data_IF_681737643166
#
_entry.id   IF_681737643166
#
_cell.length_a   1.000
_cell.length_b   1.000
_cell.length_c   1.000
_cell.angle_alpha   90.00
_cell.angle_beta   90.00
_cell.angle_gamma   90.00
#
_symmetry.space_group_name_H-M   'P 1'
#
loop_
_entity.id
_entity.type
_entity.pdbx_description
1 polymer ?
#
# COMPACT_ATOMS: atom_id res chain seq x y z
N UNK A 1 -2.14 12.05 7.52
CA UNK A 1 -1.89 11.97 8.84
C UNK A 1 -0.76 12.50 9.31
N UNK A 2 0.45 12.56 8.84
CA UNK A 2 1.24 13.11 9.09
C UNK A 2 1.94 14.66 8.27
N UNK A 3 1.55 15.25 7.95
CA UNK A 3 1.13 16.46 6.96
C UNK A 3 -0.15 17.44 7.56
N UNK A 4 -1.27 16.89 8.26
CA UNK A 4 -2.40 17.63 8.44
C UNK A 4 -3.27 17.61 7.67
N UNK A 5 -2.88 17.77 6.23
CA UNK A 5 -3.25 18.01 5.01
C UNK A 5 -4.40 16.44 4.45
N UNK A 6 -5.01 17.13 3.55
CA UNK A 6 -6.02 16.29 2.30
C UNK A 6 -5.40 15.85 1.01
N UNK A 7 -5.68 14.93 0.67
CA UNK A 7 -4.91 14.30 -0.48
C UNK A 7 -5.19 15.32 -1.89
N UNK A 8 -5.65 16.70 -1.81
CA UNK A 8 -5.59 17.35 -3.02
C UNK A 8 -4.32 18.62 -2.76
N UNK A 9 -4.00 18.44 -1.39
CA UNK A 9 -2.86 19.07 -0.86
C UNK A 9 -1.83 18.80 -0.56
N UNK A 10 -1.13 17.44 -0.20
CA UNK A 10 -0.33 17.06 -0.21
C UNK A 10 0.02 15.76 -1.42
N UNK A 11 -1.02 15.51 -2.59
CA UNK A 11 -0.54 15.12 -3.56
C UNK A 11 -0.45 13.61 -3.80
N UNK A 12 -1.17 12.79 -2.79
CA UNK A 12 -1.08 11.73 -2.48
C UNK A 12 -2.11 11.02 -2.88
N UNK A 13 -2.50 10.52 -3.34
CA UNK A 13 -3.76 10.52 -4.06
C UNK A 13 -4.39 8.70 -4.26
N UNK A 14 -3.20 8.13 -4.03
CA UNK A 14 -3.36 6.60 -3.54
C UNK A 14 -2.15 5.89 -3.37
N UNK A 15 -1.80 4.70 -3.47
CA UNK A 15 -0.56 3.84 -3.43
C UNK A 15 0.46 3.71 -4.77
N UNK A 16 -0.57 4.18 -6.16
CA UNK A 16 0.19 4.65 -7.26
C UNK A 16 -0.75 5.62 -8.10
N UNK A 17 -0.50 6.61 -9.06
CA UNK A 17 -0.85 7.12 -10.48
C UNK A 17 0.00 7.54 -11.27
N UNK A 18 -0.96 7.82 -12.45
CA UNK A 18 -0.82 8.17 -13.41
C UNK A 18 0.25 8.98 -13.34
N UNK A 19 1.91 9.18 -14.32
CA UNK A 19 2.57 10.27 -14.33
C UNK A 19 2.31 10.30 -15.75
N UNK A 20 1.57 11.99 -16.12
CA UNK A 20 1.30 12.32 -17.19
C UNK A 20 2.21 12.80 -18.27
N UNK A 21 3.11 13.17 -17.94
CA UNK A 21 4.22 13.03 -18.29
C UNK A 21 5.32 12.43 -19.00
N UNK A 22 4.97 11.27 -18.32
CA UNK A 22 5.93 9.79 -18.42
C UNK A 22 4.94 8.93 -19.45
N UNK A 23 3.53 9.49 -19.79
CA UNK A 23 2.77 8.44 -19.67
C UNK A 23 2.54 7.15 -19.46
N UNK A 24 3.28 6.67 -17.96
CA UNK A 24 3.32 5.92 -17.46
C UNK A 24 2.55 5.51 -16.02
N UNK A 25 2.25 4.54 -15.65
CA UNK A 25 1.58 3.95 -14.39
C UNK A 25 2.70 3.14 -13.07
N UNK A 26 2.50 4.51 -12.23
CA UNK A 26 4.16 3.94 -11.06
C UNK A 26 2.75 3.77 -10.06
N UNK A 27 3.04 2.65 -9.26
CA UNK A 27 2.97 2.58 -7.86
C UNK A 27 4.28 2.16 -7.01
N UNK A 28 3.91 2.28 -5.80
CA UNK A 28 4.74 2.17 -4.92
C UNK A 28 5.81 2.73 -4.66
N UNK A 29 5.78 3.92 -5.26
CA UNK A 29 6.72 4.90 -5.14
C UNK A 29 7.58 5.60 -3.91
N UNK A 30 8.40 5.29 -2.96
CA UNK A 30 9.05 5.68 -2.01
C UNK A 30 9.76 7.32 -1.59
N UNK A 31 9.85 8.21 -2.14
CA UNK A 31 10.27 9.69 -2.38
C UNK A 31 9.32 10.27 -1.51
N UNK A 32 10.12 10.72 -0.13
CA UNK A 32 9.15 11.78 0.18
C UNK A 32 9.30 12.56 -0.41
N UNK A 33 9.83 13.02 -1.43
CA UNK A 33 9.82 14.36 -2.32
C UNK A 33 8.19 14.64 -3.03
N UNK A 34 7.77 13.22 -2.72
CA UNK A 34 5.95 13.07 -3.73
C UNK A 34 5.13 13.78 -2.72
N UNK A 35 5.64 14.13 -1.22
CA UNK A 35 4.39 14.36 -0.15
C UNK A 35 4.78 15.99 -0.20
N UNK A 36 3.50 16.68 -0.76
CA UNK A 36 3.75 17.98 -0.44
C UNK A 36 3.76 18.11 0.91
N UNK A 37 3.59 19.94 1.22
CA UNK A 37 3.37 20.63 2.62
C UNK A 37 4.27 19.81 4.00
N UNK A 38 4.39 20.67 4.84
CA UNK A 38 5.57 20.21 6.16
C UNK A 38 4.98 19.41 7.06
N UNK A 39 5.81 17.95 7.17
CA UNK A 39 5.94 17.05 7.83
C UNK A 39 5.47 17.25 9.49
N UNK A 40 4.98 16.49 10.06
CA UNK A 40 5.01 16.72 11.79
C UNK A 40 6.34 16.58 12.67
N UNK A 41 7.39 15.82 12.20
CA UNK A 41 8.57 15.61 12.60
C UNK A 41 9.53 17.14 12.39
N UNK A 42 8.72 17.75 11.17
CA UNK A 42 9.57 19.09 10.55
C UNK A 42 8.84 20.32 11.46
N UNK A 43 7.85 20.50 11.32
CA UNK A 43 7.08 21.17 12.35
C UNK A 43 7.60 21.45 14.01
N UNK A 44 7.66 20.25 14.57
CA UNK A 44 8.26 19.85 15.89
C UNK A 44 9.87 20.09 16.26
N UNK A 45 10.39 19.81 14.84
CA UNK A 45 12.20 20.65 14.66
C UNK A 45 12.41 21.69 15.09
N UNK A 46 11.11 22.41 14.43
CA UNK A 46 11.51 23.88 14.40
C UNK A 46 10.55 24.78 15.99
N UNK A 47 9.77 23.51 16.56
CA UNK A 47 9.11 24.18 17.96
C UNK A 47 10.39 23.49 19.30
N UNK A 48 10.89 22.97 18.96
CA UNK A 48 11.35 21.88 20.37
C UNK A 48 12.78 21.83 20.01
N UNK A 49 13.66 22.45 20.73
CA UNK A 49 15.27 22.16 20.52
C UNK A 49 15.58 20.53 21.12
N UNK A 50 16.27 20.10 19.85
CA UNK A 50 17.39 18.86 20.29
C UNK A 50 16.30 17.73 19.68
N UNK A 51 14.53 17.94 19.21
CA UNK A 51 13.64 16.91 18.60
C UNK A 51 14.42 16.18 17.42
N UNK A 52 14.65 15.09 17.60
CA UNK A 52 14.66 13.67 16.24
C UNK A 52 13.37 12.84 16.19
N UNK A 53 13.78 12.33 14.77
CA UNK A 53 12.48 11.48 14.22
C UNK A 53 13.40 10.27 13.45
N UNK A 54 12.86 9.00 14.35
CA UNK A 54 13.11 7.82 13.42
C UNK A 54 11.64 7.32 12.63
N UNK A 55 12.15 7.59 11.61
CA UNK A 55 10.37 6.78 10.27
C UNK A 55 11.19 5.29 9.84
N UNK A 56 10.45 4.39 10.15
CA UNK A 56 10.51 2.88 10.26
C UNK A 56 9.59 2.35 9.36
N UNK A 57 9.83 1.77 8.50
CA UNK A 57 8.99 1.45 7.19
C UNK A 57 7.73 2.13 7.34
N UNK A 58 7.36 3.08 7.31
CA UNK A 58 6.47 3.93 7.20
C UNK A 58 6.64 4.47 5.62
N UNK A 59 5.66 4.65 5.19
CA UNK A 59 5.39 4.75 3.50
C UNK A 59 5.84 6.36 3.34
N UNK A 60 6.43 6.44 2.00
CA UNK A 60 7.01 7.67 1.47
C UNK A 60 8.61 7.46 2.66
N UNK A 61 9.49 6.79 2.59
CA UNK A 61 10.45 6.88 3.54
C UNK A 61 11.67 7.43 2.87
N UNK A 62 11.78 7.00 1.69
CA UNK A 62 13.23 7.34 0.41
C UNK A 62 13.01 8.97 0.83
N UNK A 63 14.39 9.85 1.20
CA UNK A 63 15.03 11.12 0.88
C UNK A 63 13.87 12.17 1.66
N UNK A 64 13.45 11.25 2.99
CA UNK A 64 12.96 12.22 4.27
C UNK A 64 13.87 12.53 4.85
N UNK A 65 13.59 14.08 5.23
CA UNK A 65 13.93 14.88 6.38
C UNK A 65 14.21 14.34 7.71
N UNK A 66 13.70 12.71 8.10
CA UNK A 66 13.98 12.35 9.23
C UNK A 66 14.98 12.14 9.64
N UNK A 67 15.68 11.95 10.54
CA UNK A 67 16.89 11.77 11.86
C UNK A 67 17.36 10.45 11.22
N UNK A 68 16.55 9.31 11.43
CA UNK A 68 16.85 7.66 10.89
C UNK A 68 15.10 7.58 10.05
N UNK A 69 15.49 6.61 8.74
CA UNK A 69 15.07 5.87 7.91
C UNK A 69 15.38 4.55 7.72
N UNK A 70 14.35 4.07 7.50
CA UNK A 70 14.29 2.39 7.59
C UNK A 70 13.31 2.19 6.51
N UNK A 71 13.44 1.44 5.27
CA UNK A 71 12.49 0.97 4.36
C UNK A 71 12.57 -0.02 3.87
N UNK A 72 12.13 -0.96 2.98
CA UNK A 72 12.46 -1.91 2.71
C UNK A 72 13.32 -1.44 0.85
N UNK A 73 14.33 -2.22 0.45
CA UNK A 73 14.48 -1.56 -0.76
C UNK A 73 15.48 -3.26 -1.35
N UNK A 74 14.77 -3.94 -2.21
CA UNK A 74 15.39 -4.60 -2.68
C UNK A 74 16.39 -4.35 -3.98
N UNK A 75 17.52 -5.03 -3.92
CA UNK A 75 18.63 -4.73 -5.33
C UNK A 75 18.16 -5.98 -6.34
N UNK A 76 18.05 -5.39 -8.10
CA UNK A 76 17.63 -5.98 -9.17
C UNK A 76 19.17 -5.91 -9.64
N UNK A 77 19.79 -7.22 -9.45
CA UNK A 77 20.92 -7.54 -10.56
C UNK A 77 20.70 -7.55 -12.05
N UNK A 78 21.45 -7.38 -13.07
CA UNK A 78 21.63 -7.84 -14.04
C UNK A 78 20.79 -9.09 -14.90
N UNK A 79 21.39 -10.27 -13.46
CA UNK A 79 20.89 -11.34 -14.02
C UNK A 79 19.43 -11.54 -13.79
N UNK A 80 18.39 -10.78 -12.96
CA UNK A 80 17.48 -10.89 -12.68
C UNK A 80 17.07 -11.44 -11.66
N UNK A 81 17.91 -11.29 -10.46
CA UNK A 81 18.11 -12.06 -8.80
C UNK A 81 17.36 -11.02 -8.38
N UNK A 82 16.20 -11.47 -7.38
CA UNK A 82 15.29 -10.31 -6.32
C UNK A 82 16.33 -10.33 -4.85
N UNK A 83 17.26 -10.05 -4.40
CA UNK A 83 17.72 -9.87 -3.21
C UNK A 83 17.19 -9.34 -2.41
N UNK A 84 17.07 -9.19 -1.16
CA UNK A 84 16.51 -8.59 -0.26
C UNK A 84 17.56 -7.56 0.44
N UNK A 85 16.75 -6.51 0.95
CA UNK A 85 17.76 -5.55 0.90
C UNK A 85 16.97 -4.12 1.99
N UNK A 86 17.43 -3.11 2.71
CA UNK A 86 16.85 -2.22 3.13
C UNK A 86 17.62 -1.09 2.46
N UNK A 87 17.19 -0.03 2.54
CA UNK A 87 17.14 1.89 2.66
C UNK A 87 17.40 2.35 3.83
N UNK A 88 18.29 2.92 4.20
CA UNK A 88 18.66 3.38 5.34
C UNK A 88 18.94 4.98 5.36
N UNK A 89 18.47 5.82 6.09
CA UNK A 89 19.13 6.98 6.43
C UNK A 89 19.59 7.43 7.60
N UNK A 90 20.83 7.81 7.98
CA UNK A 90 22.07 7.35 6.98
C UNK A 90 22.31 6.11 6.71
N UNK A 91 23.67 5.93 5.60
CA UNK A 91 23.49 4.57 5.30
C UNK A 91 24.19 3.47 6.37
N UNK A 92 24.88 3.98 7.41
CA UNK A 92 25.83 3.50 8.02
C UNK A 92 24.52 2.44 8.99
N UNK A 93 23.45 2.98 8.99
CA UNK A 93 22.08 1.97 10.04
C UNK A 93 21.79 1.08 9.85
N UNK A 94 22.29 0.93 8.33
CA UNK A 94 21.64 -0.48 7.49
C UNK A 94 22.43 -1.57 8.29
N UNK A 95 23.60 -1.46 8.12
CA UNK A 95 25.03 -2.59 8.77
C UNK A 95 24.86 -2.79 9.83
N UNK A 96 24.21 -1.16 10.71
CA UNK A 96 24.16 -1.57 12.49
C UNK A 96 22.96 -2.64 12.79
N UNK A 97 21.61 -2.34 11.80
CA UNK A 97 20.73 -3.18 11.98
C UNK A 97 20.69 -4.63 11.41
N UNK A 98 21.66 -4.62 10.16
CA UNK A 98 21.35 -6.03 9.56
C UNK A 98 22.92 -7.35 10.05
N UNK A 99 23.44 -6.56 10.80
CA UNK A 99 24.24 -7.43 12.38
C UNK A 99 23.73 -7.66 13.21
N UNK A 100 22.33 -7.10 13.59
CA UNK A 100 21.62 -7.71 15.04
C UNK A 100 20.99 -8.61 14.40
N UNK A 101 20.18 -8.05 13.45
CA UNK A 101 18.79 -8.81 12.98
C UNK A 101 18.59 -9.61 12.00
N UNK A 102 19.81 -9.60 11.32
CA UNK A 102 20.17 -10.37 9.87
C UNK A 102 19.67 -9.41 8.69
N UNK A 103 19.22 -10.54 7.59
CA UNK A 103 18.80 -9.37 6.52
C UNK A 103 17.11 -9.51 6.61
N UNK A 104 16.10 -8.34 6.01
CA UNK A 104 15.07 -8.10 6.03
C UNK A 104 13.91 -9.05 5.22
N UNK A 105 13.48 -9.98 5.67
CA UNK A 105 12.48 -10.86 5.38
C UNK A 105 11.67 -10.81 4.27
N UNK A 106 12.05 -10.39 3.29
CA UNK A 106 11.26 -9.45 2.13
C UNK A 106 10.19 -10.13 1.34
N UNK A 107 10.55 -11.44 1.73
CA UNK A 107 9.79 -12.36 0.93
C UNK A 107 8.45 -13.07 2.04
N UNK A 108 8.54 -12.81 3.19
CA UNK A 108 7.30 -12.84 4.14
C UNK A 108 7.12 -11.33 4.51
N UNK A 109 7.16 -10.00 3.93
CA UNK A 109 6.58 -8.79 3.83
C UNK A 109 5.26 -8.84 2.70
N UNK A 110 6.01 -9.57 1.66
CA UNK A 110 4.34 -9.58 0.46
C UNK A 110 4.85 -10.89 -0.38
N UNK A 111 3.33 -11.21 -0.48
CA UNK A 111 3.15 -12.09 -1.62
C UNK A 111 2.84 -13.40 -1.14
N UNK A 112 2.85 -14.75 -1.23
CA UNK A 112 2.16 -15.77 -0.40
C UNK A 112 2.97 -15.98 0.49
N UNK A 113 4.05 -16.45 0.91
CA UNK A 113 4.77 -16.00 2.26
C UNK A 113 4.61 -15.00 3.62
N UNK A 114 3.99 -13.87 2.89
CA UNK A 114 3.72 -13.01 3.76
C UNK A 114 3.01 -13.06 5.09
N UNK A 115 3.38 -12.75 5.93
CA UNK A 115 3.16 -13.08 7.64
C UNK A 115 3.47 -12.39 8.74
N UNK A 116 3.62 -12.68 9.95
CA UNK A 116 4.11 -12.14 10.82
C UNK A 116 5.79 -11.87 10.86
N UNK A 117 6.77 -12.57 10.58
CA UNK A 117 7.55 -12.90 10.44
C UNK A 117 8.18 -11.26 10.04
N UNK A 118 8.33 -10.72 8.77
CA UNK A 118 8.24 -9.42 8.33
C UNK A 118 7.95 -8.06 9.84
N UNK A 119 6.43 -8.26 10.08
CA UNK A 119 6.11 -7.47 11.12
C UNK A 119 7.18 -8.00 12.24
N UNK A 120 7.46 -8.59 12.50
CA UNK A 120 8.14 -8.94 13.93
C UNK A 120 9.91 -8.46 13.50
N UNK A 121 10.40 -8.19 12.36
CA UNK A 121 11.48 -7.71 12.21
C UNK A 121 11.68 -6.55 12.46
N UNK A 122 10.29 -5.74 11.95
CA UNK A 122 10.26 -4.40 11.92
C UNK A 122 10.15 -3.86 13.19
N UNK A 123 9.11 -4.47 14.15
CA UNK A 123 9.93 -4.22 15.83
C UNK A 123 10.55 -4.13 16.57
N UNK A 124 11.54 -5.55 15.88
CA UNK A 124 13.04 -5.50 16.68
C UNK A 124 13.63 -4.77 16.14
N UNK A 125 13.54 -4.00 14.73
CA UNK A 125 14.11 -3.05 14.01
C UNK A 125 14.29 -1.40 15.06
N UNK A 126 12.38 -1.51 15.45
CA UNK A 126 11.97 -0.40 16.16
C UNK A 126 12.88 0.17 17.37
N UNK A 127 12.31 -1.50 18.44
CA UNK A 127 13.44 -1.16 19.43
C UNK A 127 14.83 -1.17 19.39
N UNK A 128 15.49 -1.71 18.02
CA UNK A 128 16.49 -1.28 18.37
C UNK A 128 17.34 -0.14 18.39
N UNK A 129 16.35 0.62 17.18
CA UNK A 129 16.34 2.30 17.39
C UNK A 129 16.11 3.04 18.27
N UNK A 130 15.12 2.24 18.91
CA UNK A 130 14.97 3.20 20.48
C UNK A 130 15.61 3.04 20.98
N UNK A 131 16.61 2.15 21.47
CA UNK A 131 17.51 1.72 22.35
C UNK A 131 19.07 2.64 22.08
N UNK A 132 18.87 2.28 20.71
CA UNK A 132 20.78 2.96 20.46
C UNK A 132 20.37 4.72 20.19
N UNK A 133 19.11 4.97 19.64
CA UNK A 133 19.24 6.42 18.80
C UNK A 133 18.36 7.30 19.46
N UNK A 134 17.59 6.99 20.66
CA UNK A 134 16.78 8.03 21.61
C UNK A 134 15.99 8.89 20.90
N UNK A 135 15.37 8.59 19.20
CA UNK A 135 14.39 9.64 19.11
C UNK A 135 13.15 9.87 19.90
N UNK A 136 13.52 11.46 20.07
CA UNK A 136 11.98 11.89 20.26
C UNK A 136 10.30 11.40 20.05
N UNK A 137 10.80 11.49 18.54
CA UNK A 137 9.35 10.76 17.85
C UNK A 137 9.84 9.40 16.84
N UNK A 138 9.33 8.31 17.24
CA UNK A 138 9.27 6.82 16.64
C UNK A 138 8.19 6.37 15.81
N UNK A 139 8.61 6.42 14.48
CA UNK A 139 7.18 6.22 13.70
C UNK A 139 7.35 4.99 12.81
N UNK A 140 6.47 4.05 13.43
CA UNK A 140 6.73 2.13 13.21
C UNK A 140 5.28 1.81 11.99
N UNK A 141 5.90 1.25 11.12
CA UNK A 141 4.51 0.79 10.11
C UNK A 141 4.41 -1.11 10.23
N UNK A 142 3.34 -1.41 10.80
CA UNK A 142 2.88 -2.92 10.93
C UNK A 142 1.92 -3.28 10.06
N UNK A 143 2.80 -3.81 8.92
CA UNK A 143 1.75 -4.45 7.62
C UNK A 143 0.52 -5.76 7.92
N UNK A 144 1.33 -6.43 9.22
CA UNK A 144 0.57 -7.87 9.48
C UNK A 144 -1.12 -7.87 9.05
N UNK A 145 -2.11 -7.08 9.64
CA UNK A 145 -3.28 -7.07 9.34
C UNK A 145 -3.82 -7.24 7.84
N UNK A 146 -2.76 -6.76 6.74
CA UNK A 146 -3.33 -6.53 5.62
C UNK A 146 -3.36 -8.30 4.85
N UNK A 147 -2.51 -8.84 5.58
CA UNK A 147 -2.37 -10.58 4.54
C UNK A 147 -3.78 -10.81 4.95
N UNK A 148 -3.62 -11.07 6.14
CA UNK A 148 -4.95 -12.79 6.51
C UNK A 148 -5.80 -12.16 6.40
N UNK A 149 -6.70 -10.49 6.64
CA UNK A 149 -7.77 -10.11 6.22
C UNK A 149 -8.19 -9.71 4.55
N UNK A 150 -7.04 -9.57 4.25
CA UNK A 150 -7.38 -9.69 2.47
C UNK A 150 -7.72 -11.18 2.04
N UNK A 151 -7.13 -12.33 2.37
CA UNK A 151 -6.80 -13.33 2.10
C UNK A 151 -8.37 -14.25 2.60
N UNK A 152 -8.69 -13.79 3.75
CA UNK A 152 -9.88 -14.73 3.77
C UNK A 152 -11.05 -13.47 4.80
N UNK A 153 -10.79 -12.52 4.93
CA UNK A 153 -11.80 -11.40 5.27
C UNK A 153 -11.60 -11.04 6.76
N UNK A 154 -11.94 -10.37 7.53
CA UNK A 154 -11.99 -9.80 8.75
C UNK A 154 -12.73 -10.17 9.57
N UNK A 155 -13.87 -11.06 9.70
CA UNK A 155 -14.37 -11.99 10.14
C UNK A 155 -13.78 -13.38 10.83
N UNK A 156 -13.02 -14.09 9.75
CA UNK A 156 -12.49 -15.00 9.52
C UNK A 156 -11.66 -15.32 11.13
N UNK A 157 -12.10 -17.18 11.44
CA UNK A 157 -10.84 -16.66 12.49
C UNK A 157 -9.14 -16.98 12.27
N UNK A 158 -8.87 -16.82 11.12
CA UNK A 158 -7.30 -17.16 11.02
C UNK A 158 -6.96 -15.22 10.90
N UNK A 159 -7.91 -14.43 10.41
CA UNK A 159 -7.83 -12.89 10.66
C UNK A 159 -7.87 -12.49 11.92
N UNK A 160 -8.77 -13.03 12.76
CA UNK A 160 -8.42 -12.64 14.34
C UNK A 160 -7.23 -13.07 15.17
N UNK A 161 -7.11 -14.48 14.58
CA UNK A 161 -5.82 -15.35 14.95
C UNK A 161 -4.36 -14.01 14.63
N UNK A 162 -4.09 -13.42 13.35
CA UNK A 162 -3.78 -12.23 12.93
C UNK A 162 -3.26 -11.07 13.74
N UNK A 163 -4.59 -10.93 14.21
CA UNK A 163 -5.04 -9.41 15.22
C UNK A 163 -4.30 -9.87 16.80
N UNK A 164 -4.42 -10.94 16.88
CA UNK A 164 -4.04 -11.29 18.14
C UNK A 164 -2.30 -11.67 18.40
N UNK A 165 -2.03 -11.78 16.98
CA UNK A 165 -0.22 -11.73 16.91
C UNK A 165 0.42 -10.57 16.93
N UNK A 166 -0.35 -9.51 15.80
CA UNK A 166 0.20 -8.35 15.89
C UNK A 166 -0.01 -7.20 17.17
N UNK A 167 -0.91 -7.24 18.53
CA UNK A 167 -1.11 -7.31 19.37
C UNK A 167 0.00 -7.48 20.29
N UNK A 168 0.24 -8.60 19.99
CA UNK A 168 1.72 -9.16 20.95
C UNK A 168 2.79 -8.35 20.92
N UNK A 169 2.88 -8.09 19.19
CA UNK A 169 3.84 -7.12 18.95
C UNK A 169 4.08 -5.77 19.49
N UNK A 170 2.72 -5.12 19.29
CA UNK A 170 2.08 -3.98 20.16
C UNK A 170 2.34 -3.57 21.45
N UNK A 171 1.88 -4.92 21.97
CA UNK A 171 2.57 -5.27 23.70
C UNK A 171 4.10 -5.08 23.77
N UNK A 172 4.62 -5.49 23.13
CA UNK A 172 6.54 -5.69 23.42
C UNK A 172 6.00 -4.38 23.51
N UNK A 173 6.30 -3.45 22.16
CA UNK A 173 6.44 -2.05 21.97
C UNK A 173 6.14 -1.48 22.87
N UNK A 174 5.00 -1.60 23.36
CA UNK A 174 4.24 -1.18 24.65
C UNK A 174 5.13 -0.69 25.93
N UNK A 175 5.77 -1.79 26.38
CA UNK A 175 6.59 -2.25 27.28
C UNK A 175 7.81 -1.73 26.98
N UNK A 176 8.28 -1.16 25.89
CA UNK A 176 9.43 -0.92 25.73
C UNK A 176 9.66 0.33 25.54
N UNK A 177 8.42 1.06 25.49
CA UNK A 177 8.30 2.98 25.04
C UNK A 177 8.20 2.94 26.78
N UNK A 178 7.12 2.67 27.58
CA UNK A 178 6.83 2.51 28.76
C UNK A 178 8.39 2.57 29.80
N UNK A 179 9.01 1.71 29.40
CA UNK A 179 10.91 2.08 30.06
C UNK A 179 11.45 2.68 29.21
N UNK A 180 11.32 2.84 28.10
CA UNK A 180 12.18 4.35 27.92
C UNK A 180 11.55 5.93 28.19
N UNK A 181 10.07 5.93 28.95
CA UNK A 181 9.40 7.15 29.50
C UNK A 181 8.95 7.76 28.16
N UNK A 182 8.61 7.40 26.94
CA UNK A 182 8.13 7.57 25.93
C UNK A 182 6.06 6.81 25.95
N UNK A 183 5.47 7.77 25.15
CA UNK A 183 3.60 7.01 24.73
C UNK A 183 4.01 6.36 23.72
N UNK A 184 2.71 5.45 23.50
CA UNK A 184 2.74 5.03 22.31
C UNK A 184 0.96 5.45 21.74
N UNK A 185 1.08 5.77 20.40
CA UNK A 185 -0.43 6.08 19.87
C UNK A 185 -0.23 4.93 18.72
N UNK A 186 -1.09 4.01 18.69
CA UNK A 186 -1.49 3.18 17.59
C UNK A 186 -2.73 3.84 16.89
N UNK A 187 -2.11 3.44 15.55
CA UNK A 187 -2.91 4.29 14.61
C UNK A 187 -3.23 3.22 13.38
N UNK A 188 -4.73 3.32 13.00
CA UNK A 188 -4.92 2.72 11.54
C UNK A 188 -5.00 3.79 10.39
N UNK A 189 -4.68 3.14 9.44
CA UNK A 189 -5.02 4.42 8.34
C UNK A 189 -6.81 4.37 7.77
N UNK A 190 -7.25 3.10 8.25
CA UNK A 190 -8.21 2.20 7.11
C UNK A 190 -9.32 1.00 7.60
N UNK A 191 -9.73 0.92 7.90
CA UNK A 191 -10.77 -0.57 7.98
C UNK A 191 -10.96 -1.33 7.24
N UNK A 192 -10.35 -2.90 6.98
CA UNK A 192 -10.63 -3.41 5.90
C UNK A 192 -12.31 -4.44 6.31
N UNK A 193 -12.82 -4.40 5.02
CA UNK A 193 -14.01 -4.76 4.53
C UNK A 193 -14.14 -6.05 3.64
N UNK A 194 -15.72 -7.17 4.17
CA UNK A 194 -15.64 -7.94 3.87
C UNK A 194 -16.07 -7.35 2.51
N UNK A 195 -15.19 -8.24 1.56
CA UNK A 195 -15.31 -8.43 -0.25
C UNK A 195 -15.78 -9.82 -1.11
N UNK A 196 -16.51 -9.88 -2.01
CA UNK A 196 -16.70 -10.89 -2.73
C UNK A 196 -16.52 -11.29 -3.74
N UNK A 197 -16.61 -9.56 -4.70
CA UNK A 197 -16.97 -9.49 -5.95
C UNK A 197 -15.20 -8.71 -6.37
N UNK A 198 -14.86 -9.39 -7.27
CA UNK A 198 -13.70 -8.38 -8.25
C UNK A 198 -14.66 -7.60 -9.23
N UNK A 199 -14.27 -6.82 -9.69
CA UNK A 199 -14.52 -5.85 -10.56
C UNK A 199 -13.45 -5.58 -12.05
N UNK A 200 -13.93 -6.21 -12.89
CA UNK A 200 -12.63 -5.84 -13.59
C UNK A 200 -12.95 -4.31 -14.61
N UNK A 201 -12.59 -3.75 -13.86
CA UNK A 201 -13.11 -1.94 -14.26
C UNK A 201 -12.17 -2.14 -15.63
N UNK A 202 -10.92 -1.99 -16.16
CA UNK A 202 -10.48 -2.13 -16.95
C UNK A 202 -10.48 -2.89 -18.62
N UNK A 203 -11.06 -4.38 -17.95
CA UNK A 203 -11.98 -5.05 -19.05
C UNK A 203 -12.73 -4.35 -19.96
N UNK A 204 -13.82 -3.67 -18.97
CA UNK A 204 -14.98 -2.91 -19.25
C UNK A 204 -14.69 -2.14 -19.92
N UNK A 205 -13.32 -1.22 -19.36
CA UNK A 205 -13.22 -0.15 -20.79
C UNK A 205 -12.07 -0.11 -22.05
N UNK A 206 -11.89 -1.62 -21.89
CA UNK A 206 -11.25 -1.84 -23.14
C UNK A 206 -12.43 -3.03 -24.31
N UNK A 207 -13.48 -3.75 -23.68
CA UNK A 207 -14.54 -3.91 -24.46
C UNK A 207 -14.92 -2.38 -24.93
N UNK A 208 -14.95 -1.49 -24.18
CA UNK A 208 -16.01 -0.31 -25.02
C UNK A 208 -15.16 0.11 -26.03
N UNK A 209 -13.59 -0.01 -25.82
CA UNK A 209 -12.55 0.56 -27.04
C UNK A 209 -12.28 1.88 -26.56
N UNK A 210 -12.14 1.93 -25.17
CA UNK A 210 -11.67 3.49 -24.30
C UNK A 210 -10.23 2.83 -24.24
N UNK A 211 -9.96 1.80 -23.75
CA UNK A 211 -8.81 1.11 -23.40
C UNK A 211 -7.60 0.80 -24.37
N UNK A 212 -6.35 0.91 -24.92
CA UNK A 212 -5.46 0.25 -26.16
C UNK A 212 -4.39 -0.13 -25.23
N UNK A 213 -4.26 -1.67 -25.74
CA UNK A 213 -2.88 -2.61 -25.44
C UNK A 213 -2.39 -2.39 -26.47
N UNK A 214 -0.88 -2.54 -26.10
CA UNK A 214 -0.01 -3.49 -26.98
C UNK A 214 0.50 -4.86 -27.27
N UNK A 215 0.02 -5.59 -28.26
CA UNK A 215 0.67 -6.68 -28.30
C UNK A 215 2.01 -7.06 -28.26
N UNK A 216 2.39 -7.84 -27.84
CA UNK A 216 4.45 -7.87 -27.41
C UNK A 216 4.69 -9.47 -27.32
N UNK A 217 5.81 -10.01 -27.63
CA UNK A 217 6.28 -11.36 -27.37
C UNK A 217 5.96 -11.60 -25.61
N UNK A 218 5.86 -10.44 -24.61
CA UNK A 218 5.72 -11.02 -22.97
C UNK A 218 3.94 -11.26 -22.81
N UNK A 219 3.20 -10.99 -23.58
CA UNK A 219 1.26 -10.64 -23.88
C UNK A 219 1.28 -9.00 -24.30
N UNK A 220 -0.08 -8.65 -24.11
CA UNK A 220 -0.62 -7.77 -23.83
C UNK A 220 -0.13 -6.57 -22.82
N UNK A 221 0.45 -5.72 -23.10
CA UNK A 221 0.63 -4.56 -21.94
C UNK A 221 -0.36 -3.34 -22.27
N UNK A 222 -0.69 -2.68 -21.23
CA UNK A 222 -1.48 -1.22 -21.15
C UNK A 222 -0.45 0.14 -21.50
N UNK A 223 -1.49 -0.15 -22.76
CA UNK A 223 -0.73 1.59 -23.38
C UNK A 223 -1.80 2.56 -23.00
N UNK A 224 -1.00 3.11 -21.90
CA UNK A 224 -1.67 4.01 -21.13
C UNK A 224 -1.73 5.71 -21.83
N UNK A 225 -0.60 6.17 -22.75
CA UNK A 225 -0.78 7.00 -23.53
C UNK A 225 -1.50 7.14 -24.92
N UNK A 226 -1.58 5.85 -25.64
CA UNK A 226 -2.90 5.27 -26.49
C UNK A 226 -4.13 5.53 -26.06
N UNK A 227 -4.38 5.05 -24.66
CA UNK A 227 -5.84 4.61 -24.34
C UNK A 227 -6.58 6.26 -24.37
N UNK A 228 -7.36 6.01 -25.13
CA UNK A 228 -8.57 6.97 -24.20
C UNK A 228 -9.47 7.53 -23.06
N UNK A 229 -9.20 6.30 -22.36
CA UNK A 229 -9.45 6.01 -20.99
C UNK A 229 -8.99 4.74 -20.46
N UNK A 230 -8.76 4.81 -18.79
CA UNK A 230 -7.91 3.72 -18.76
C UNK A 230 -8.25 3.95 -16.80
N UNK A 231 -8.27 2.73 -16.10
CA UNK A 231 -8.16 2.80 -14.46
C UNK A 231 -7.02 2.25 -13.80
N UNK A 232 -6.71 3.53 -12.84
CA UNK A 232 -5.47 2.64 -12.28
C UNK A 232 -6.44 2.39 -10.70
N UNK A 233 -6.43 0.87 -10.49
CA UNK A 233 -7.21 0.23 -9.15
C UNK A 233 -6.64 -0.03 -8.35
N UNK A 234 -7.12 0.76 -7.25
CA UNK A 234 -6.23 0.67 -5.82
C UNK A 234 -7.33 -0.16 -4.93
N UNK A 235 -7.71 -0.99 -4.57
CA UNK A 235 -8.74 -1.64 -3.86
C UNK A 235 -10.31 -1.22 -3.74
N UNK A 236 -10.84 -0.45 -3.33
CA UNK A 236 -12.36 -0.45 -3.45
C UNK A 236 -12.15 1.20 -4.23
N UNK A 237 -11.29 1.57 -4.36
CA UNK A 237 -10.89 3.08 -5.87
C UNK A 237 -10.38 2.86 -6.56
N UNK A 238 -10.35 3.46 -7.67
CA UNK A 238 -9.67 3.59 -8.73
C UNK A 238 -10.10 5.12 -9.35
N UNK A 239 -8.61 5.27 -9.55
CA UNK A 239 -8.43 6.55 -10.66
C UNK A 239 -8.70 6.24 -11.74
N UNK A 240 -9.44 7.35 -13.05
CA UNK A 240 -10.17 7.03 -14.06
C UNK A 240 -9.37 8.02 -14.85
N UNK A 241 -8.10 7.76 -15.79
CA UNK A 241 -7.75 8.86 -16.28
C UNK A 241 -8.09 8.76 -17.80
N UNK A 242 -9.19 10.24 -18.34
CA UNK A 242 -9.39 9.93 -19.35
C UNK A 242 -8.67 11.26 -20.45
N UNK A 243 -8.08 10.77 -21.42
CA UNK A 243 -7.14 11.98 -22.60
C UNK A 243 -7.43 12.97 -23.16
N UNK A 244 -8.99 12.79 -23.36
CA UNK A 244 -10.05 13.78 -24.31
C UNK A 244 -11.35 14.49 -22.72
N UNK A 245 -11.70 15.35 -22.65
CA UNK A 245 -12.46 15.83 -21.83
C UNK A 245 -13.56 15.50 -22.54
N UNK A 246 -13.97 15.05 -23.91
CA UNK A 246 -15.27 14.54 -24.37
C UNK A 246 -15.17 13.77 -24.27
N UNK A 247 -14.58 12.41 -23.98
CA UNK A 247 -14.48 11.47 -23.22
C UNK A 247 -15.28 11.00 -21.93
N UNK A 248 -15.36 11.58 -21.26
CA UNK A 248 -14.92 12.08 -20.13
C UNK A 248 -16.96 11.45 -19.41
N UNK A 249 -17.74 11.92 -20.23
CA UNK A 249 -19.16 11.58 -20.21
C UNK A 249 -19.44 9.94 -21.03
N UNK A 250 -19.06 9.29 -21.97
CA UNK A 250 -18.73 7.84 -21.84
C UNK A 250 -18.41 7.00 -20.84
N UNK A 251 -17.05 7.62 -20.52
CA UNK A 251 -16.36 6.92 -19.46
C UNK A 251 -17.13 6.61 -18.63
N UNK A 252 -18.16 7.83 -17.99
CA UNK A 252 -18.66 7.64 -16.91
C UNK A 252 -19.33 6.86 -17.11
N UNK A 253 -20.52 6.84 -18.23
CA UNK A 253 -21.87 6.09 -18.26
C UNK A 253 -20.93 4.28 -18.62
N UNK A 254 -20.20 4.11 -18.67
CA UNK A 254 -19.82 2.98 -19.01
C UNK A 254 -19.33 2.23 -17.84
N UNK A 255 -18.61 3.40 -16.76
CA UNK A 255 -18.29 2.44 -15.17
C UNK A 255 -19.73 2.37 -14.45
N UNK A 256 -20.46 3.21 -14.23
CA UNK A 256 -22.04 3.47 -14.09
C UNK A 256 -22.85 2.36 -14.18
N UNK A 257 -22.21 1.28 -15.20
CA UNK A 257 -22.91 0.28 -15.58
C UNK A 257 -22.53 -0.91 -15.47
N UNK A 258 -21.73 -0.86 -14.04
CA UNK A 258 -20.48 -2.21 -13.74
C UNK A 258 -21.61 -2.23 -13.03
N UNK A 259 -21.76 -3.78 -12.41
CA UNK A 259 -22.11 -4.11 -11.43
C UNK A 259 -21.06 -4.23 -10.29
N UNK A 260 -21.48 -3.61 -9.30
CA UNK A 260 -20.09 -3.86 -7.83
C UNK A 260 -19.27 -2.35 -7.95
N UNK A 261 -19.51 -1.42 -8.66
CA UNK A 261 -19.61 0.06 -8.53
C UNK A 261 -20.17 1.12 -8.33
N UNK A 262 -20.29 1.67 -6.94
CA UNK A 262 -21.45 2.38 -6.70
C UNK A 262 -21.33 3.71 -6.60
N UNK A 263 -20.45 4.35 -7.04
CA UNK A 263 -20.34 5.69 -7.38
C UNK A 263 -19.40 5.89 -8.13
N UNK A 264 -19.40 7.26 -9.10
CA UNK A 264 -18.43 8.02 -10.34
C UNK A 264 -18.06 9.16 -9.83
N UNK A 265 -17.39 9.63 -9.28
CA UNK A 265 -16.88 10.72 -8.74
C UNK A 265 -16.28 12.05 -9.95
N UNK A 266 -16.86 12.76 -9.86
CA UNK A 266 -16.31 13.44 -11.34
C UNK A 266 -15.49 14.70 -10.19
N UNK A 267 -15.22 15.95 -10.90
CA UNK A 267 -14.59 16.91 -10.02
C UNK A 267 -15.49 17.57 -8.76
N UNK A 268 -16.56 17.65 -9.14
CA UNK A 268 -17.35 18.30 -7.76
C UNK A 268 -17.39 17.03 -6.98
N UNK A 269 -17.28 15.85 -7.31
CA UNK A 269 -17.63 14.84 -5.94
C UNK A 269 -16.25 14.44 -5.79
N UNK A 270 -14.94 14.91 -6.25
CA UNK A 270 -13.73 14.65 -5.72
C UNK A 270 -13.32 15.88 -5.24
N UNK A 271 -13.60 16.77 -5.09
CA UNK A 271 -13.54 18.14 -4.18
C UNK A 271 -14.37 17.60 -3.07
N UNK A 272 -15.19 17.21 -2.90
CA UNK A 272 -16.27 16.88 -1.82
C UNK A 272 -15.26 15.65 -0.66
N UNK A 273 -14.68 14.78 -1.36
CA UNK A 273 -13.91 14.13 -0.29
C UNK A 273 -12.37 14.87 -0.83
N UNK A 274 -11.70 15.54 -0.69
CA UNK A 274 -10.71 16.15 -0.77
C UNK A 274 -9.38 15.28 -2.12
N UNK A 275 -10.31 15.31 -2.65
CA UNK A 275 -9.02 13.88 -3.91
C UNK A 275 -8.95 14.95 -5.30
N UNK A 276 -9.18 16.49 -5.48
CA UNK A 276 -9.25 17.06 -6.19
C UNK A 276 -7.47 17.57 -6.95
N UNK A 277 -7.36 16.44 -7.15
CA UNK A 277 -5.50 16.80 -7.41
C UNK A 277 -5.21 16.47 -8.54
N UNK A 278 -4.20 17.15 -9.04
CA UNK A 278 -3.67 17.30 -10.61
C UNK A 278 -3.33 15.63 -11.11
N UNK A 279 -2.77 14.93 -9.92
CA UNK A 279 -2.47 13.07 -10.45
C UNK A 279 -3.79 12.34 -10.40
N UNK A 280 -4.92 13.12 -9.60
CA UNK A 280 -6.21 12.34 -9.42
C UNK A 280 -6.46 12.17 -11.49
N UNK A 281 -7.43 10.90 -11.32
CA UNK A 281 -8.25 10.97 -12.87
C UNK A 281 -9.16 11.56 -12.80
N UNK A 282 -9.55 11.74 -14.11
CA UNK A 282 -10.17 12.74 -14.42
C UNK A 282 -11.62 11.81 -13.52
N UNK A 283 -12.27 10.93 -13.34
CA UNK A 283 -12.98 10.48 -12.69
C UNK A 283 -12.23 9.54 -11.74
N UNK A 284 -13.35 9.22 -10.45
CA UNK A 284 -12.64 8.00 -9.82
C UNK A 284 -13.90 6.74 -8.69
N UNK A 285 -13.66 6.13 -10.01
CA UNK A 285 -14.64 5.09 -9.17
C UNK A 285 -14.80 4.65 -7.82
N UNK A 286 -15.78 4.26 -7.38
CA UNK A 286 -15.65 3.87 -6.10
C UNK A 286 -16.52 2.78 -6.26
N UNK A 287 -15.66 1.35 -5.53
CA UNK A 287 -16.71 0.11 -5.47
C UNK A 287 -17.89 0.05 -4.28
N UNK A 288 -18.85 -0.82 -4.95
CA UNK A 288 -19.85 -1.39 -3.68
C UNK A 288 -19.19 -1.85 -2.38
N UNK A 289 -20.01 -1.80 -0.99
CA UNK A 289 -19.37 -2.01 -0.12
C UNK A 289 -18.75 -3.52 0.13
N UNK A 290 -19.02 -4.49 -1.07
CA UNK A 290 -18.70 -5.84 -1.20
C UNK A 290 -17.95 -6.60 -2.22
N UNK A 291 -17.12 -4.89 -3.14
CA UNK A 291 -16.52 -5.14 -4.37
C UNK A 291 -15.43 -4.48 -4.11
N UNK A 292 -14.48 -4.94 -5.10
CA UNK A 292 -12.69 -3.98 -4.86
C UNK A 292 -12.68 -4.30 -6.98
N UNK A 293 -12.16 -3.82 -7.12
CA UNK A 293 -11.68 -3.47 -8.37
C UNK A 293 -10.21 -3.97 -8.47
N UNK A 294 -10.30 -4.75 -9.53
CA UNK A 294 -8.68 -5.34 -10.31
C UNK A 294 -7.99 -4.20 -11.35
N UNK A 295 -6.77 -4.47 -11.13
CA UNK A 295 -6.00 -3.89 -12.27
C UNK A 295 -6.42 -4.34 -14.07
N UNK A 296 -6.40 -6.36 -14.05
CA UNK A 296 -6.46 -6.75 -15.04
C UNK A 296 -7.17 -6.31 -16.11
N UNK A 297 -6.71 -5.67 -17.62
CA UNK A 297 -7.20 -5.02 -18.72
C UNK A 297 -7.15 -6.08 -20.17
N UNK A 298 -6.39 -7.45 -19.95
CA UNK A 298 -6.46 -8.25 -21.20
C UNK A 298 -7.65 -9.30 -20.97
N UNK A 299 -8.33 -9.08 -22.13
CA UNK A 299 -9.61 -9.82 -22.51
C UNK A 299 -9.33 -11.42 -22.40
N UNK A 300 -8.72 -12.32 -22.72
CA UNK A 300 -8.07 -13.69 -22.30
C UNK A 300 -6.76 -13.67 -21.71
N UNK A 301 -6.98 -14.64 -20.82
CA UNK A 301 -5.82 -14.99 -20.15
C UNK A 301 -4.56 -15.30 -20.07
N UNK A 302 -4.60 -16.09 -21.63
CA UNK A 302 -4.07 -16.30 -22.49
C UNK A 302 -2.85 -15.40 -22.73
N UNK A 303 -3.33 -13.97 -23.03
CA UNK A 303 -2.87 -13.09 -23.53
C UNK A 303 -2.26 -12.10 -22.18
N UNK A 304 -2.33 -12.71 -21.30
CA UNK A 304 -2.01 -11.23 -20.08
C UNK A 304 -0.63 -11.73 -19.89
N UNK A 305 -0.25 -10.34 -19.45
CA UNK A 305 1.38 -10.06 -19.22
C UNK A 305 1.95 -10.93 -18.59
N UNK A 306 3.65 -10.96 -18.77
CA UNK A 306 4.48 -12.12 -18.05
C UNK A 306 4.37 -11.90 -16.30
N UNK A 307 4.30 -10.40 -16.44
CA UNK A 307 4.23 -10.58 -15.01
C UNK A 307 2.95 -10.57 -13.95
N UNK A 308 1.77 -10.61 -14.63
CA UNK A 308 0.38 -10.91 -14.02
C UNK A 308 0.55 -12.10 -13.11
N UNK A 309 1.08 -12.89 -13.47
CA UNK A 309 1.13 -14.59 -12.70
C UNK A 309 2.18 -14.45 -11.73
N UNK A 310 3.16 -13.00 -11.19
CA UNK A 310 4.32 -13.28 -10.88
C UNK A 310 3.83 -12.20 -9.59
N UNK A 311 4.81 -11.93 -8.20
CA UNK A 311 4.91 -10.79 -7.49
C UNK A 311 5.55 -9.41 -7.87
N UNK A 312 5.06 -9.09 -8.25
CA UNK A 312 5.67 -7.89 -9.27
C UNK A 312 4.92 -6.50 -8.72
N UNK A 313 4.79 -6.25 -7.53
CA UNK A 313 4.07 -4.99 -7.42
C UNK A 313 4.39 -4.04 -8.27
N UNK A 314 5.70 -3.55 -8.71
CA UNK A 314 6.18 -2.30 -9.89
C UNK A 314 6.06 -2.34 -10.84
N UNK A 315 5.86 -3.23 -11.88
CA UNK A 315 5.17 -3.52 -12.98
C UNK A 315 3.85 -3.87 -13.27
N UNK A 316 2.74 -3.99 -12.08
CA UNK A 316 1.60 -4.33 -12.01
C UNK A 316 1.04 -2.29 -12.35
N UNK A 317 0.15 -1.99 -13.30
CA UNK A 317 -0.70 -0.95 -13.61
C UNK A 317 -1.67 -0.77 -12.34
N UNK A 318 -1.48 -1.44 -11.46
CA UNK A 318 -2.50 -0.98 -10.18
C UNK A 318 -2.66 -1.98 -8.86
N UNK A 319 -2.88 -1.98 -8.05
CA UNK A 319 -3.09 -3.08 -6.86
C UNK A 319 -3.60 -4.39 -7.17
N UNK A 320 -2.71 -5.53 -6.58
CA UNK A 320 -3.08 -6.73 -6.83
C UNK A 320 -3.13 -7.65 -5.40
N UNK A 321 -4.07 -7.56 -5.28
CA UNK A 321 -3.91 -8.34 -3.58
C UNK A 321 -3.75 -10.07 -4.16
N UNK A 322 -4.20 -10.59 -5.42
CA UNK A 322 -4.33 -11.70 -5.86
C UNK A 322 -2.68 -12.50 -5.61
N UNK A 323 -1.49 -11.42 -5.79
CA UNK A 323 0.03 -11.83 -5.15
C UNK A 323 -0.50 -12.47 -3.58
N UNK A 324 -1.54 -12.50 -2.77
CA UNK A 324 -1.20 -13.46 -1.39
C UNK A 324 -1.44 -14.61 -2.00
N UNK A 325 -1.33 -15.02 -2.89
CA UNK A 325 -2.12 -16.01 -3.07
C UNK A 325 -1.35 -17.22 -3.87
N UNK A 326 -0.85 -18.44 -3.47
CA UNK A 326 -0.83 -19.52 -4.35
C UNK A 326 -2.09 -19.96 -5.73
N UNK A 327 -1.57 -19.95 -6.91
CA UNK A 327 -2.40 -20.82 -7.69
C UNK A 327 -2.68 -21.99 -6.66
N UNK A 328 -3.81 -22.22 -6.93
CA UNK A 328 -4.00 -23.49 -6.44
C UNK A 328 -3.90 -25.27 -6.98
N UNK A 329 -3.80 -26.75 -6.56
CA UNK A 329 -4.02 -27.14 -7.19
C UNK A 329 -2.29 -27.98 -7.20
N UNK A 330 -2.03 -29.28 -8.04
CA UNK A 330 -0.92 -30.29 -7.89
C UNK A 330 0.36 -29.83 -9.10
N UNK A 331 -0.47 -28.96 -10.51
CA UNK A 331 0.09 -28.34 -11.48
C UNK A 331 1.20 -27.22 -10.62
N UNK A 332 0.50 -26.64 -10.14
CA UNK A 332 1.30 -25.18 -9.13
C UNK A 332 1.98 -25.78 -7.90
N UNK A 333 1.77 -26.71 -7.29
CA UNK A 333 3.19 -26.94 -6.36
C UNK A 333 4.22 -27.70 -7.33
N UNK A 334 4.17 -28.86 -8.53
CA UNK A 334 5.03 -29.03 -9.36
C UNK A 334 6.17 -27.51 -10.02
N UNK A 335 5.27 -26.73 -10.64
CA UNK A 335 5.49 -25.57 -11.10
C UNK A 335 6.15 -24.66 -9.98
N UNK A 336 5.94 -24.48 -8.76
CA UNK A 336 6.90 -24.04 -7.84
C UNK A 336 8.19 -24.72 -7.65
N UNK A 337 7.68 -26.13 -7.18
CA UNK A 337 8.96 -27.11 -7.43
C UNK A 337 9.97 -26.94 -8.15
N UNK A 338 9.89 -27.03 -9.87
CA UNK A 338 10.95 -26.87 -10.85
C UNK A 338 11.47 -25.12 -10.84
N UNK A 339 10.38 -24.41 -10.56
CA UNK A 339 11.52 -23.15 -10.01
C UNK A 339 12.22 -22.49 -9.01
N UNK A 340 11.80 -23.18 -7.86
CA UNK A 340 12.85 -23.49 -6.62
C UNK A 340 14.22 -24.04 -7.10
N UNK A 341 13.93 -25.41 -7.88
CA UNK A 341 15.25 -25.92 -8.49
C UNK A 341 15.95 -25.47 -10.02
N UNK A 342 15.30 -24.17 -10.59
CA UNK A 342 16.17 -23.37 -11.52
C UNK A 342 16.64 -22.48 -10.61
N UNK A 343 15.91 -22.11 -9.49
CA UNK A 343 16.47 -21.14 -8.79
C UNK A 343 18.32 -21.38 -8.12
N UNK A 344 17.96 -22.88 -7.56
CA UNK A 344 19.19 -23.74 -6.75
C UNK A 344 20.11 -23.76 -7.62
N UNK A 345 20.19 -24.14 -8.93
CA UNK A 345 20.67 -24.32 -10.03
C UNK A 345 21.04 -22.84 -10.57
N UNK A 346 21.13 -21.61 -9.96
CA UNK A 346 21.53 -20.49 -10.74
C UNK A 346 21.11 -20.15 -12.48
N UNK A 347 20.01 -20.91 -12.47
CA UNK A 347 19.49 -19.99 -13.75
C UNK A 347 18.22 -18.99 -14.07
N UNK A 348 18.05 -18.24 -14.37
CA UNK A 348 16.81 -17.58 -14.98
C UNK A 348 15.66 -18.22 -14.49
N UNK A 349 14.30 -17.65 -13.77
CA UNK A 349 13.32 -18.18 -13.77
C UNK A 349 12.53 -17.44 -13.42
N UNK A 350 10.89 -17.82 -13.66
CA UNK A 350 10.04 -16.24 -13.39
C UNK A 350 9.11 -17.16 -12.51
N UNK A 351 8.83 -16.69 -11.50
CA UNK A 351 7.82 -17.16 -10.40
C UNK A 351 6.51 -17.32 -10.20
N UNK A 352 5.73 -17.58 -11.53
CA UNK A 352 4.59 -17.64 -11.89
C UNK A 352 3.85 -18.42 -11.40
N UNK A 353 3.53 -18.69 -10.20
CA UNK A 353 2.65 -18.70 -9.22
C UNK A 353 1.23 -18.04 -8.65
N UNK A 354 1.48 -17.36 -9.25
CA UNK A 354 0.08 -16.32 -8.74
C UNK A 354 -1.42 -16.54 -9.58
N UNK A 355 -2.69 -16.83 -9.02
CA UNK A 355 -3.72 -16.66 -9.99
C UNK A 355 -4.04 -15.21 -10.30
N UNK A 356 -4.66 -15.47 -11.62
CA UNK A 356 -5.66 -14.40 -12.14
C UNK A 356 -6.78 -13.91 -11.84
N UNK A 357 -7.23 -14.61 -10.96
CA UNK A 357 -8.67 -14.81 -10.68
C UNK A 357 -8.81 -13.97 -8.97
N UNK A 358 -9.70 -12.76 -9.56
CA UNK A 358 -9.71 -11.91 -8.03
C UNK A 358 -11.12 -11.94 -7.02
N UNK A 359 -11.48 -13.14 -7.50
CA UNK A 359 -12.56 -13.76 -6.47
C UNK A 359 -11.75 -14.64 -5.28
N UNK A 360 -10.59 -14.87 -5.37
CA UNK A 360 -10.24 -15.18 -3.69
C UNK A 360 -9.83 -14.28 -2.88
N UNK A 361 -10.06 -13.15 -3.00
CA UNK A 361 -9.78 -11.80 -2.19
C UNK A 361 -10.98 -11.65 -1.49
N UNK A 362 -10.99 -11.50 -0.13
CA UNK A 362 -12.20 -11.65 0.55
C UNK A 362 -12.16 -10.36 1.49
N UNK A 363 -11.34 -9.85 1.62
CA UNK A 363 -11.18 -8.16 2.20
C UNK A 363 -10.52 -7.26 1.76
N UNK A 364 -11.34 -6.22 1.58
CA UNK A 364 -10.31 -5.01 0.96
C UNK A 364 -11.07 -3.54 1.51
N UNK A 365 -10.19 -2.39 1.10
CA UNK A 365 -10.28 -0.71 1.85
C UNK A 365 -9.92 -0.05 0.49
N UNK A 366 -10.54 1.32 1.44
CA UNK A 366 -10.64 2.08 0.31
C UNK A 366 -11.37 3.40 -0.02
N UNK A 367 -12.82 2.46 -0.16
CA UNK A 367 -14.33 3.69 0.16
C UNK A 367 -14.38 4.23 1.54
N UNK A 368 -14.90 5.31 1.66
CA UNK A 368 -14.72 6.28 3.03
C UNK A 368 -15.94 5.22 3.18
N UNK A 369 -16.23 4.88 4.83
CA UNK A 369 -17.54 4.64 5.19
C UNK A 369 -18.26 5.61 6.33
N UNK A 370 -19.50 5.48 5.74
CA UNK A 370 -20.21 6.07 6.65
C UNK A 370 -20.24 5.91 8.19
N UNK A 371 -20.47 4.59 8.61
CA UNK A 371 -20.49 3.89 9.66
C UNK A 371 -18.51 3.70 10.44
N UNK A 372 -18.90 4.58 11.30
CA UNK A 372 -17.19 4.29 12.27
C UNK A 372 -17.46 3.14 12.50
N UNK A 373 -18.19 2.14 13.06
CA UNK A 373 -17.05 0.95 13.20
C UNK A 373 -16.62 0.25 12.36
N UNK A 374 -16.57 0.56 10.84
CA UNK A 374 -15.54 0.25 9.72
C UNK A 374 -14.91 1.20 9.33
N UNK A 375 -14.53 2.22 10.09
CA UNK A 375 -13.43 2.96 10.37
C UNK A 375 -12.00 2.84 10.54
N UNK A 376 -11.43 3.77 10.27
CA UNK A 376 -9.42 3.67 11.10
C UNK A 376 -9.87 3.71 12.85
N UNK A 377 -9.02 3.37 13.39
CA UNK A 377 -9.22 3.16 14.94
C UNK A 377 -7.27 3.83 15.66
N UNK A 378 -8.00 4.63 16.41
CA UNK A 378 -6.84 5.58 17.48
C UNK A 378 -6.90 4.91 18.78
N UNK A 379 -5.69 4.47 19.13
CA UNK A 379 -5.26 3.80 20.56
C UNK A 379 -4.56 4.38 21.19
N UNK A 380 -4.77 5.49 22.39
CA UNK A 380 -3.71 5.69 22.99
C UNK A 380 -2.74 5.13 24.30
N UNK A 381 -2.11 4.78 24.65
CA UNK A 381 -1.17 4.52 25.76
C UNK A 381 -1.40 5.05 27.38
N UNK A 382 -2.04 6.53 27.23
CA UNK A 382 -2.17 7.09 28.03
C UNK A 382 -3.40 8.17 27.81
N UNK A 383 -4.38 7.84 28.94
CA UNK A 383 -5.58 8.55 28.45
C UNK A 383 -5.65 10.64 28.20
N UNK A 384 -4.46 10.98 28.47
CA UNK A 384 -4.43 12.52 28.38
C UNK A 384 -4.02 12.34 26.94
N UNK A 385 -3.65 11.50 26.23
CA UNK A 385 -4.01 11.27 24.58
C UNK A 385 -5.25 11.10 24.28
N UNK A 386 -6.25 11.24 24.56
CA UNK A 386 -7.87 11.41 24.42
C UNK A 386 -8.54 12.83 23.83
N UNK A 387 -8.65 12.78 22.38
CA UNK A 387 -9.19 13.78 22.06
C UNK A 387 -10.88 14.00 22.49
N UNK A 388 -11.57 14.81 22.43
CA UNK A 388 -12.84 15.02 23.05
C UNK A 388 -13.64 14.87 21.67
N UNK A 389 -13.24 14.59 20.73
CA UNK A 389 -14.24 14.04 19.87
C UNK A 389 -12.97 13.17 18.96
N UNK A 390 -13.66 12.13 18.31
CA UNK A 390 -12.58 11.08 17.59
C UNK A 390 -12.79 11.48 16.45
N UNK A 391 -11.13 11.89 16.13
CA UNK A 391 -10.44 12.69 15.21
C UNK A 391 -10.29 12.04 14.01
N UNK A 392 -10.07 13.01 12.56
CA UNK A 392 -10.24 12.48 11.71
C UNK A 392 -8.68 12.34 11.34
N UNK A 393 -8.18 11.67 10.10
CA UNK A 393 -6.97 11.75 9.83
C UNK A 393 -5.92 12.68 9.78
N UNK A 394 -6.56 14.02 9.33
CA UNK A 394 -5.52 15.21 9.04
C UNK A 394 -5.34 15.37 10.85
N UNK A 395 -6.24 15.46 11.53
CA UNK A 395 -6.04 16.10 13.13
C UNK A 395 -4.62 15.39 13.38
N UNK A 396 -4.31 14.44 13.57
CA UNK A 396 -3.38 13.61 14.36
C UNK A 396 -2.08 13.81 14.04
N UNK A 397 -1.47 14.83 13.13
CA UNK A 397 -0.49 16.25 12.99
C UNK A 397 -0.65 17.06 14.32
N UNK A 398 -1.60 17.76 14.50
CA UNK A 398 -1.76 18.53 14.96
C UNK A 398 -1.70 17.67 17.02
N UNK A 399 -2.79 16.66 16.90
CA UNK A 399 -2.11 15.69 18.24
C UNK A 399 -1.24 15.24 18.65
N UNK A 400 0.00 15.23 17.57
CA UNK A 400 1.33 14.68 17.59
C UNK A 400 1.90 15.80 18.47
N UNK A 401 1.81 16.97 17.72
CA UNK A 401 2.75 18.41 18.27
C UNK A 401 2.02 18.81 19.38
N UNK A 402 1.07 18.56 19.56
CA UNK A 402 0.14 19.31 21.21
C UNK A 402 1.18 17.73 22.55
N UNK A 403 1.13 16.67 21.54
CA UNK A 403 1.91 16.13 22.59
C UNK A 403 3.24 16.20 23.36
N UNK A 404 3.94 16.29 21.77
CA UNK A 404 5.46 16.53 22.10
C UNK A 404 5.34 17.81 22.59
N UNK A 405 5.03 19.12 22.87
CA UNK A 405 5.06 19.92 23.88
C UNK A 405 4.24 20.60 24.94
N UNK A 406 3.99 19.38 25.72
CA UNK A 406 3.53 18.85 26.65
C UNK A 406 4.95 18.13 27.64
#
# INVERSE_FOLDING_TARGET
MLTGMLPRDHGIVGNGWYFRELAEVWLWRQSNRLVAGEKVWEAARRRLPGFTCAKLFWWYNMHSSADWSVTPRPTYPADGRKIPGIYCQPPALAHEIERELGAFPLFQFWGPGAGLTSSRWIADCARLVIERKRPTLTLVYLPHLDYDHQRYGPDDPRSRAALRAVDGLVGDLAGHARRAGAELLVVSEYGIRQVRKAVDINRALRRAGLLAVQDTVVGELLDAGASRAFAVADHQIAHVYVRDLADVGITRAELERLDGVADVLDAKGKEAVGLDHPRSGELVAVAAPDAWFTYYYWLDDTCAPDFAPTVDIHRKPGYDPAELFLAGGQRTKLRLAYRLLQKKLGFRYVMDVIPLHGDWVRGSHGRLSADPVHGPVLIGSNGALKPAKPPGMTDLFALILEHLER
#
